data_IF_956207387889
#
_entry.id   IF_956207387889
#
_cell.length_a   1.000
_cell.length_b   1.000
_cell.length_c   1.000
_cell.angle_alpha   90.00
_cell.angle_beta   90.00
_cell.angle_gamma   90.00
#
_symmetry.space_group_name_H-M   'P 1'
#
loop_
_entity.id
_entity.type
_entity.pdbx_description
1 polymer ?
#
# COMPACT_ATOMS: atom_id res chain seq x y z
N UNK A 1 -8.69 -13.49 -0.11
CA UNK A 1 -9.66 -12.88 -1.36
C UNK A 1 -8.71 -12.43 -2.03
N UNK A 2 -9.11 -12.31 -3.46
CA UNK A 2 -8.02 -11.17 -4.44
C UNK A 2 -8.81 -9.73 -4.21
N UNK A 3 -7.67 -8.98 -4.79
CA UNK A 3 -7.86 -7.59 -4.97
C UNK A 3 -9.29 -7.33 -6.02
N UNK A 4 -9.91 -6.35 -5.24
CA UNK A 4 -11.15 -6.46 -6.35
C UNK A 4 -10.65 -4.74 -7.10
N UNK A 5 -10.57 -4.58 -8.48
CA UNK A 5 -10.47 -3.24 -8.78
C UNK A 5 -11.59 -3.28 -9.69
N UNK A 6 -12.92 -1.60 -9.85
CA UNK A 6 -14.21 -1.79 -10.13
C UNK A 6 -14.87 -3.17 -10.45
N UNK A 7 -14.99 -3.77 -9.46
CA UNK A 7 -15.58 -4.93 -9.25
C UNK A 7 -15.08 -6.13 -9.99
N UNK A 8 -14.24 -6.44 -10.44
CA UNK A 8 -13.03 -7.69 -11.08
C UNK A 8 -12.27 -7.51 -10.37
N UNK A 9 -11.74 -8.83 -10.15
CA UNK A 9 -10.90 -9.87 -9.40
C UNK A 9 -9.57 -9.26 -10.29
N UNK A 10 -8.35 -8.83 -9.48
CA UNK A 10 -7.06 -8.43 -10.13
C UNK A 10 -5.97 -9.76 -9.80
N UNK A 11 -4.84 -10.24 -10.73
CA UNK A 11 -4.48 -11.20 -10.33
C UNK A 11 -2.75 -10.34 -10.47
N UNK A 12 -2.62 -9.78 -11.27
CA UNK A 12 -1.33 -9.36 -11.73
C UNK A 12 -1.72 -7.59 -11.86
N UNK A 13 -0.10 -7.30 -11.91
CA UNK A 13 -0.02 -5.65 -12.04
C UNK A 13 -0.77 -5.74 -13.06
N UNK A 14 -0.78 -6.40 -14.79
CA UNK A 14 -1.18 -6.13 -16.10
C UNK A 14 -2.83 -5.81 -16.11
N UNK A 15 -3.65 -6.38 -15.12
CA UNK A 15 -4.76 -5.79 -14.74
C UNK A 15 -5.18 -4.50 -14.43
N UNK A 16 -4.39 -3.77 -13.62
CA UNK A 16 -3.90 -2.41 -13.37
C UNK A 16 -4.05 -1.46 -14.86
N UNK A 17 -4.09 -0.27 -14.51
CA UNK A 17 -3.96 0.98 -15.37
C UNK A 17 -2.07 1.02 -15.50
N UNK A 18 -1.93 0.99 -16.95
CA UNK A 18 -0.90 1.06 -17.15
C UNK A 18 0.85 1.71 -15.87
N UNK A 19 0.63 3.03 -16.26
CA UNK A 19 1.01 4.24 -14.91
C UNK A 19 0.60 4.52 -13.48
N UNK A 20 -0.13 2.74 -13.62
CA UNK A 20 -0.48 2.86 -11.85
C UNK A 20 1.30 2.69 -10.69
N UNK A 21 1.48 3.38 -10.25
CA UNK A 21 2.30 3.47 -9.14
C UNK A 21 2.27 2.75 -7.87
N UNK A 22 1.02 2.68 -7.52
CA UNK A 22 0.11 2.49 -6.20
C UNK A 22 -1.21 2.84 -6.04
N UNK A 23 -1.73 2.04 -5.28
CA UNK A 23 -3.14 2.22 -5.13
C UNK A 23 -3.61 2.82 -3.49
N UNK A 24 -4.72 3.41 -3.72
CA UNK A 24 -5.73 3.60 -2.46
C UNK A 24 -6.34 2.53 -2.61
N UNK A 25 -6.63 1.88 -0.85
CA UNK A 25 -7.19 0.19 -0.99
C UNK A 25 -8.47 0.57 0.76
N UNK A 26 -9.14 -0.29 0.40
CA UNK A 26 -10.03 -0.16 1.55
C UNK A 26 -10.59 -1.97 1.74
N UNK A 27 -10.00 -2.36 2.92
CA UNK A 27 -10.00 -3.50 3.30
C UNK A 27 -11.50 -3.71 4.20
N UNK A 28 -12.10 -4.64 4.01
CA UNK A 28 -13.88 -4.93 5.21
C UNK A 28 -14.08 -5.89 5.83
N UNK A 29 -13.59 -5.88 6.85
CA UNK A 29 -14.18 -6.88 7.27
C UNK A 29 -15.74 -7.09 7.32
N UNK A 30 -15.89 -8.49 7.00
CA UNK A 30 -17.58 -8.74 6.43
C UNK A 30 -18.41 -8.75 7.61
N UNK A 31 -18.03 -9.41 8.43
CA UNK A 31 -18.72 -10.01 9.84
C UNK A 31 -19.37 -8.59 10.35
N UNK A 32 -18.20 -7.64 10.35
CA UNK A 32 -18.58 -6.94 11.62
C UNK A 32 -18.77 -5.54 10.51
N UNK A 33 -18.63 -5.59 9.14
CA UNK A 33 -18.52 -4.08 8.50
C UNK A 33 -17.39 -2.62 8.71
N UNK A 34 -16.74 -3.28 9.25
CA UNK A 34 -15.59 -2.30 9.95
C UNK A 34 -14.82 -2.48 8.50
N UNK A 35 -14.05 -1.01 8.46
CA UNK A 35 -12.79 -1.01 6.94
C UNK A 35 -11.85 -0.58 7.41
N UNK A 36 -10.94 -0.56 6.91
CA UNK A 36 -9.83 0.04 7.04
C UNK A 36 -9.28 0.69 5.71
N UNK A 37 -8.79 1.92 5.59
CA UNK A 37 -8.38 2.77 4.37
C UNK A 37 -6.71 2.72 4.66
N UNK A 38 -5.91 2.79 3.19
CA UNK A 38 -4.45 2.81 3.30
C UNK A 38 -4.36 2.83 1.86
N UNK A 39 -3.19 3.05 1.55
CA UNK A 39 -1.88 2.59 0.00
C UNK A 39 -1.40 1.61 0.45
N UNK A 40 -1.21 1.27 -0.82
CA UNK A 40 0.11 0.54 -0.90
C UNK A 40 0.88 0.83 -2.16
N UNK A 41 2.37 0.74 -2.18
CA UNK A 41 2.93 0.99 -3.79
C UNK A 41 2.70 -0.41 -4.43
N UNK A 42 2.78 -0.68 -5.95
CA UNK A 42 2.82 -1.99 -6.19
C UNK A 42 4.34 -2.34 -6.43
N UNK A 43 5.32 -1.23 -6.93
CA UNK A 43 6.86 -1.49 -7.19
C UNK A 43 7.52 -0.84 -5.89
N UNK A 44 8.87 -1.20 -5.12
CA UNK A 44 9.95 -0.10 -4.56
C UNK A 44 11.05 -0.19 -5.03
N UNK A 45 11.68 0.88 -4.63
CA UNK A 45 12.78 0.81 -5.12
C UNK A 45 13.87 -0.22 -3.92
N UNK A 46 15.13 -1.14 -3.98
CA UNK A 46 15.73 -1.59 -3.61
C UNK A 46 17.25 -1.31 -3.66
N UNK A 47 18.17 -1.19 -2.42
CA UNK A 47 19.12 -0.63 -3.39
C UNK A 47 19.99 -2.01 -2.93
N UNK A 48 20.48 -1.88 -3.39
CA UNK A 48 21.32 -3.54 -4.06
C UNK A 48 23.01 -2.92 -4.32
N UNK A 49 24.49 -3.57 -3.96
CA UNK A 49 25.86 -3.27 -3.81
C UNK A 49 25.76 -3.52 -5.05
N UNK A 50 26.72 -2.72 -5.94
CA UNK A 50 27.37 -2.68 -7.16
C UNK A 50 27.94 -4.06 -7.27
N UNK A 51 28.34 -4.90 -7.75
CA UNK A 51 29.30 -5.95 -8.33
C UNK A 51 30.76 -5.44 -8.87
N UNK A 52 32.00 -6.34 -9.14
CA UNK A 52 32.51 -5.89 -9.88
C UNK A 52 32.66 -5.28 -11.11
N UNK A 53 32.03 -6.04 -11.61
CA UNK A 53 32.22 -6.15 -12.94
C UNK A 53 30.96 -4.32 -13.29
N UNK A 54 29.63 -4.46 -12.48
CA UNK A 54 29.22 -3.12 -12.60
C UNK A 54 30.05 -1.98 -12.34
N UNK A 55 31.59 -1.94 -11.59
CA UNK A 55 31.68 -0.47 -11.01
C UNK A 55 32.77 -0.56 -12.32
N UNK A 56 33.17 -1.54 -12.93
CA UNK A 56 34.33 -1.04 -13.97
C UNK A 56 33.57 -0.62 -15.44
N UNK A 57 32.18 -1.02 -15.16
CA UNK A 57 31.19 -0.35 -16.49
C UNK A 57 30.62 0.75 -16.15
N UNK A 58 31.04 1.64 -15.53
CA UNK A 58 30.89 2.85 -14.65
C UNK A 58 31.42 4.05 -15.48
N UNK A 59 30.56 5.29 -16.34
CA UNK A 59 31.27 5.67 -16.59
C UNK A 59 30.98 7.09 -16.24
N UNK A 60 30.61 7.24 -15.47
CA UNK A 60 29.82 8.55 -14.76
C UNK A 60 31.83 9.33 -14.02
N UNK A 61 31.53 10.75 -13.83
CA UNK A 61 32.88 11.14 -12.63
C UNK A 61 32.66 10.81 -11.59
N UNK A 62 34.20 10.70 -10.81
CA UNK A 62 34.49 9.94 -9.69
C UNK A 62 34.12 8.99 -9.97
N UNK A 63 34.38 8.11 -8.35
CA UNK A 63 34.00 6.94 -7.73
C UNK A 63 32.93 6.15 -8.53
N UNK A 64 32.88 4.62 -8.65
CA UNK A 64 31.28 4.28 -9.06
C UNK A 64 30.92 4.00 -7.42
N UNK A 65 29.58 4.21 -7.64
CA UNK A 65 28.69 4.52 -5.99
C UNK A 65 28.65 2.72 -5.90
N UNK A 66 28.25 2.62 -4.53
CA UNK A 66 28.74 1.34 -3.75
C UNK A 66 27.60 0.76 -4.15
N UNK A 67 26.31 1.30 -4.50
CA UNK A 67 25.12 0.98 -4.47
C UNK A 67 24.34 1.12 -5.84
N UNK A 68 23.23 0.15 -6.07
CA UNK A 68 22.42 0.94 -7.28
C UNK A 68 20.84 0.93 -6.36
N UNK A 69 20.04 1.29 -7.60
CA UNK A 69 18.65 1.22 -7.44
C UNK A 69 17.96 -0.16 -8.04
N UNK A 70 17.07 -0.97 -7.67
CA UNK A 70 16.92 -1.73 -8.79
C UNK A 70 15.53 -1.72 -8.30
N UNK A 71 14.58 -1.51 -9.22
CA UNK A 71 13.11 -1.73 -9.08
C UNK A 71 12.44 -3.22 -8.58
N UNK A 72 11.59 -2.93 -7.59
CA UNK A 72 11.08 -4.88 -7.29
C UNK A 72 9.73 -4.55 -6.83
N UNK A 73 9.03 -5.41 -7.55
CA UNK A 73 7.73 -5.96 -7.06
C UNK A 73 7.10 -5.99 -5.47
N UNK A 74 6.43 -5.33 -4.79
CA UNK A 74 5.82 -5.32 -4.06
C UNK A 74 5.29 -6.71 -3.20
N UNK A 75 5.03 -6.63 -2.07
CA UNK A 75 4.12 -7.78 -1.62
C UNK A 75 2.79 -7.68 -1.81
N UNK A 76 2.33 -6.74 -2.63
CA UNK A 76 1.10 -6.19 -2.92
C UNK A 76 -0.14 -7.22 -2.64
N UNK A 77 -0.05 -8.43 -3.46
CA UNK A 77 -0.75 -9.38 -3.86
C UNK A 77 -1.12 -10.35 -2.44
N UNK A 78 -0.49 -10.13 -1.61
CA UNK A 78 -0.69 -10.75 -0.54
C UNK A 78 -0.70 -9.67 1.04
N UNK A 79 -0.64 -8.39 0.69
CA UNK A 79 -1.02 -7.60 1.49
C UNK A 79 -2.71 -7.08 1.78
N UNK A 80 -2.84 -7.21 3.20
CA UNK A 80 -4.36 -7.02 3.51
C UNK A 80 -4.63 -5.87 4.38
N UNK A 81 -3.48 -4.66 5.05
CA UNK A 81 -3.71 -3.57 5.46
C UNK A 81 -2.35 -4.04 6.74
N UNK A 82 -1.90 -3.03 7.02
CA UNK A 82 -1.08 -2.88 8.43
C UNK A 82 -1.51 -2.82 9.97
N UNK A 83 -3.13 -2.52 9.98
CA UNK A 83 -4.23 -2.55 11.24
C UNK A 83 -3.87 -4.18 12.09
N UNK A 84 -3.34 -4.20 13.32
CA UNK A 84 -3.27 -4.76 13.91
C UNK A 84 -4.03 -5.83 14.15
N UNK A 85 -5.40 -5.31 14.32
CA UNK A 85 -6.65 -6.28 14.19
C UNK A 85 -6.31 -7.10 12.96
N UNK A 86 -6.42 -6.41 11.80
CA UNK A 86 -6.09 -7.14 10.24
C UNK A 86 -5.55 -7.89 10.58
N UNK A 87 -3.86 -7.95 11.06
CA UNK A 87 -3.20 -9.00 11.15
C UNK A 87 -3.59 -10.18 12.23
N UNK A 88 -4.48 -9.70 13.14
CA UNK A 88 -5.01 -11.11 13.89
C UNK A 88 -6.16 -12.09 13.09
N UNK A 89 -6.86 -11.42 12.27
CA UNK A 89 -7.55 -11.81 11.58
C UNK A 89 -6.62 -12.73 10.59
N UNK A 90 -5.79 -12.15 10.59
CA UNK A 90 -4.94 -13.48 9.24
C UNK A 90 -4.22 -14.56 9.94
N UNK A 91 -3.36 -14.17 11.26
CA UNK A 91 -2.95 -15.17 12.04
C UNK A 91 -4.22 -16.05 12.22
N UNK A 92 -5.21 -15.56 12.54
CA UNK A 92 -6.17 -16.80 13.01
C UNK A 92 -6.89 -17.32 11.77
N UNK A 93 -6.81 -17.21 10.72
CA UNK A 93 -7.27 -17.91 9.53
C UNK A 93 -8.41 -17.28 9.22
N UNK A 94 -8.79 -16.45 9.51
CA UNK A 94 -9.91 -15.29 8.94
C UNK A 94 -9.70 -14.50 7.76
N UNK A 95 -8.64 -14.97 6.95
CA UNK A 95 -8.43 -14.23 5.69
C UNK A 95 -9.97 -14.23 4.85
N UNK A 96 -10.92 -15.15 4.45
CA UNK A 96 -11.90 -15.38 3.88
C UNK A 96 -12.66 -14.08 4.19
N UNK A 97 -12.86 -13.42 5.52
CA UNK A 97 -13.61 -12.38 6.08
C UNK A 97 -13.13 -11.10 5.89
N UNK A 98 -11.85 -11.11 5.42
CA UNK A 98 -11.85 -10.16 4.65
C UNK A 98 -12.01 -9.31 3.14
N UNK A 99 -12.96 -8.44 2.96
CA UNK A 99 -12.62 -8.07 1.17
C UNK A 99 -11.58 -6.87 1.37
N UNK A 100 -10.60 -7.15 0.01
CA UNK A 100 -10.18 -5.76 -0.65
C UNK A 100 -10.80 -5.52 -1.62
N UNK A 101 -10.65 -3.61 -1.71
CA UNK A 101 -10.86 -3.34 -2.90
C UNK A 101 -10.00 -2.26 -3.32
N UNK A 102 -9.58 -2.02 -4.27
CA UNK A 102 -8.79 -1.39 -4.83
C UNK A 102 -9.75 0.21 -4.79
N UNK A 103 -9.61 1.37 -4.49
CA UNK A 103 -10.16 2.47 -4.47
C UNK A 103 -10.16 3.84 -5.73
N UNK A 104 -8.65 4.26 -5.69
CA UNK A 104 -7.44 4.65 -6.65
C UNK A 104 -6.68 4.44 -6.87
N UNK A 105 -5.88 5.10 -7.86
CA UNK A 105 -4.80 4.94 -8.58
C UNK A 105 -4.00 5.71 -8.89
N UNK A 106 -2.91 5.50 -7.86
CA UNK A 106 -1.67 6.66 -8.19
C UNK A 106 -0.61 6.54 -8.85
N UNK A 107 -0.20 7.34 -9.35
CA UNK A 107 0.71 7.53 -10.26
C UNK A 107 2.20 7.77 -9.99
N UNK A 108 2.13 8.04 -8.75
CA UNK A 108 3.78 8.44 -8.24
C UNK A 108 3.42 8.20 -6.89
N UNK A 109 4.84 8.47 -5.59
CA UNK A 109 4.57 8.40 -4.44
C UNK A 109 4.36 9.16 -4.08
N UNK A 110 4.20 10.89 -4.19
CA UNK A 110 4.09 12.07 -3.72
C UNK A 110 2.13 11.92 -3.97
N UNK A 111 1.46 11.57 -5.05
CA UNK A 111 0.31 11.05 -5.17
C UNK A 111 -0.46 10.26 -4.76
N UNK A 112 0.36 8.75 -4.30
CA UNK A 112 -0.40 8.42 -3.28
C UNK A 112 -0.51 8.73 -2.31
N UNK A 113 0.76 8.89 -1.40
CA UNK A 113 0.41 10.06 -0.23
C UNK A 113 -0.76 10.90 -0.01
N UNK A 114 -0.86 11.36 -0.90
CA UNK A 114 -1.75 12.88 -1.12
C UNK A 114 -3.15 11.98 -0.88
N UNK A 115 -3.76 11.29 -2.28
CA UNK A 115 -4.80 10.65 -2.20
C UNK A 115 -5.07 9.86 -0.99
N UNK A 116 -4.25 9.41 -0.34
CA UNK A 116 -4.27 8.41 1.02
C UNK A 116 -4.68 8.90 1.96
N UNK A 117 -4.67 10.36 2.26
CA UNK A 117 -4.72 11.30 3.28
C UNK A 117 -6.06 11.75 3.01
N UNK A 118 -6.24 12.57 1.07
CA UNK A 118 -7.41 13.17 1.28
C UNK A 118 -8.57 12.54 1.29
N UNK A 119 -8.43 10.63 0.94
CA UNK A 119 -9.49 10.03 1.18
C UNK A 119 -9.78 9.75 2.96
N UNK A 120 -9.19 9.25 3.34
CA UNK A 120 -9.05 9.33 4.67
C UNK A 120 -9.85 10.59 5.45
N UNK A 121 -9.62 11.71 5.08
CA UNK A 121 -10.08 13.39 5.49
C UNK A 121 -11.63 12.94 5.31
N UNK A 122 -11.79 12.86 3.58
CA UNK A 122 -12.79 12.94 3.64
C UNK A 122 -14.39 12.05 3.86
N UNK A 123 -13.44 10.89 4.42
CA UNK A 123 -14.44 9.86 4.85
C UNK A 123 -14.51 9.86 6.20
N UNK A 124 -14.02 10.74 7.13
CA UNK A 124 -13.45 11.06 8.37
C UNK A 124 -13.43 9.77 9.53
N UNK A 125 -12.43 8.83 8.63
CA UNK A 125 -11.82 7.65 9.33
C UNK A 125 -11.95 7.62 10.70
N UNK A 126 -11.02 8.77 11.13
CA UNK A 126 -11.01 9.00 12.57
C UNK A 126 -11.94 9.34 13.87
N UNK A 127 -13.08 9.58 12.99
CA UNK A 127 -14.22 10.33 13.59
C UNK A 127 -15.26 9.74 13.77
N UNK A 128 -15.24 8.63 12.96
CA UNK A 128 -16.14 7.25 12.67
C UNK A 128 -15.78 5.87 13.41
N UNK A 129 -17.10 5.27 14.14
CA UNK A 129 -16.64 3.77 14.75
C UNK A 129 -16.75 2.69 13.37
N UNK A 130 -17.24 3.00 12.11
CA UNK A 130 -17.05 2.39 10.93
C UNK A 130 -15.34 1.93 10.68
N UNK A 131 -14.77 2.55 11.20
CA UNK A 131 -13.08 2.57 10.63
C UNK A 131 -12.53 2.27 11.34
N UNK A 132 -11.38 1.12 10.99
CA UNK A 132 -10.21 0.46 12.34
C UNK A 132 -9.08 1.61 12.22
N UNK A 133 -9.20 2.86 11.20
CA UNK A 133 -7.98 3.51 11.09
C UNK A 133 -7.64 4.03 12.41
N UNK A 134 -6.51 4.50 13.04
CA UNK A 134 -6.28 4.65 14.55
C UNK A 134 -5.48 6.29 14.44
N UNK A 135 -5.04 6.49 12.99
CA UNK A 135 -4.27 7.57 12.81
C UNK A 135 -3.97 7.98 11.61
N UNK A 136 -3.94 9.59 11.04
CA UNK A 136 -3.09 10.08 9.87
C UNK A 136 -2.26 10.13 9.62
N UNK A 137 -1.05 9.82 9.33
CA UNK A 137 0.16 10.08 9.28
C UNK A 137 1.21 10.04 9.95
N UNK A 138 0.19 9.33 11.20
CA UNK A 138 0.86 9.24 12.28
C UNK A 138 1.18 10.79 13.02
N UNK A 139 0.51 11.62 12.44
CA UNK A 139 0.29 12.84 13.08
C UNK A 139 -1.30 13.00 14.24
N UNK A 140 -2.14 13.05 13.22
CA UNK A 140 -3.65 13.25 13.81
C UNK A 140 -4.13 11.43 14.40
N UNK A 141 -4.72 11.43 15.62
CA UNK A 141 -5.01 10.09 16.32
C UNK A 141 -6.82 10.19 16.42
N UNK A 142 -7.04 8.83 16.78
CA UNK A 142 -8.37 8.74 17.05
C UNK A 142 -8.79 9.28 18.13
N UNK A 143 -8.10 9.08 18.94
CA UNK A 143 -8.41 9.44 20.57
C UNK A 143 -8.21 11.00 20.80
N UNK A 144 -7.48 11.82 19.55
CA UNK A 144 -7.39 13.38 20.14
C UNK A 144 -9.13 13.89 19.62
N UNK A 145 -9.62 13.16 18.84
CA UNK A 145 -10.61 13.50 18.17
C UNK A 145 -12.15 12.76 19.21
N UNK A 146 -11.85 12.01 19.68
CA UNK A 146 -13.23 11.19 20.42
C UNK A 146 -14.29 12.01 21.18
#
# INVERSE_FOLDING_TARGET
MKWLYNKKEINDIADLPQEAFGFIYQTTHTPTGKKYIGKKSLMYNLKKKLGKKEKALWEGKGRPPMYKRVLKESDWKTYYGSHHLIKEYLKGGFEHELKREIILIATNKKHLTYLECKHQFALGVLESSEYLNDNILGKFFDKDFA
#
